data_IF_589284032994
#
_entry.id   IF_589284032994
#
_cell.length_a   1.000
_cell.length_b   1.000
_cell.length_c   1.000
_cell.angle_alpha   90.00
_cell.angle_beta   90.00
_cell.angle_gamma   90.00
#
_symmetry.space_group_name_H-M   'P 1'
#
loop_
_entity.id
_entity.type
_entity.pdbx_description
1 polymer ?
#
# COMPACT_ATOMS: atom_id res chain seq x y z
N UNK A 1 6.92 -12.16 -8.41
CA UNK A 1 6.48 -12.62 -9.56
C UNK A 1 5.41 -13.71 -9.26
N UNK A 2 4.51 -13.35 -10.32
CA UNK A 2 3.15 -14.06 -10.67
C UNK A 2 3.77 -13.95 -12.17
N UNK A 3 3.83 -15.14 -13.16
CA UNK A 3 3.59 -15.54 -14.29
C UNK A 3 3.30 -16.64 -14.56
N UNK A 4 1.69 -16.99 -15.12
CA UNK A 4 0.95 -17.49 -15.60
C UNK A 4 0.88 -18.95 -14.82
N UNK A 5 2.18 -19.92 -15.34
CA UNK A 5 1.77 -20.99 -14.65
C UNK A 5 3.14 -20.94 -13.71
N UNK A 6 4.33 -19.86 -13.43
CA UNK A 6 5.23 -19.80 -12.81
C UNK A 6 5.29 -18.66 -11.28
N UNK A 7 5.41 -18.79 -10.72
CA UNK A 7 5.67 -18.03 -9.88
C UNK A 7 7.56 -17.64 -9.29
N UNK A 8 8.07 -17.02 -9.27
CA UNK A 8 9.27 -16.57 -8.93
C UNK A 8 9.26 -15.87 -7.65
N UNK A 9 10.16 -15.80 -6.56
CA UNK A 9 10.03 -14.82 -5.14
C UNK A 9 11.13 -14.47 -5.04
N UNK A 10 11.57 -13.09 -4.66
CA UNK A 10 12.63 -12.35 -3.88
C UNK A 10 12.44 -11.83 -3.10
N UNK A 11 13.00 -11.63 -2.16
CA UNK A 11 13.69 -10.72 -1.24
C UNK A 11 14.92 -10.01 -0.86
N UNK A 12 14.77 -9.61 0.27
CA UNK A 12 16.23 -8.50 0.28
C UNK A 12 17.68 -9.13 1.20
N UNK A 13 16.94 -9.68 2.37
CA UNK A 13 17.56 -10.55 2.76
C UNK A 13 16.89 -11.54 4.06
N UNK A 14 16.06 -10.74 4.30
CA UNK A 14 15.42 -12.18 5.64
C UNK A 14 14.64 -13.01 5.36
N UNK A 15 14.06 -13.47 3.79
CA UNK A 15 13.65 -14.98 3.72
C UNK A 15 14.37 -15.55 2.72
N UNK A 16 15.56 -14.72 1.94
CA UNK A 16 16.26 -15.26 0.92
C UNK A 16 16.95 -16.76 1.75
N UNK A 17 16.77 -17.69 0.43
CA UNK A 17 16.59 -18.99 0.83
C UNK A 17 15.80 -20.13 1.36
N UNK A 18 14.64 -19.46 1.98
CA UNK A 18 13.73 -19.95 2.35
C UNK A 18 12.72 -20.61 1.28
N UNK A 19 12.13 -21.50 1.60
CA UNK A 19 11.11 -22.40 0.79
C UNK A 19 9.57 -22.28 1.55
N UNK A 20 9.21 -22.09 0.46
CA UNK A 20 7.33 -21.85 -0.11
C UNK A 20 6.66 -22.85 -0.77
N UNK A 21 5.41 -23.09 -0.74
CA UNK A 21 4.97 -24.30 -1.39
C UNK A 21 3.62 -23.40 -2.18
N UNK A 22 3.83 -23.54 -3.44
CA UNK A 22 2.81 -22.79 -4.43
C UNK A 22 2.23 -23.71 -5.15
N UNK A 23 1.27 -23.59 -5.50
CA UNK A 23 0.86 -25.26 -6.46
C UNK A 23 1.14 -26.29 -6.72
N UNK A 24 1.57 -26.70 -5.35
CA UNK A 24 2.43 -28.01 -5.23
C UNK A 24 3.54 -27.88 -5.22
N UNK A 25 4.18 -26.91 -6.25
CA UNK A 25 5.67 -26.87 -6.24
C UNK A 25 6.33 -26.14 -4.97
N UNK A 26 7.67 -26.64 -4.61
CA UNK A 26 8.32 -25.93 -3.58
C UNK A 26 9.32 -24.71 -4.52
N UNK A 27 9.05 -23.67 -4.08
CA UNK A 27 9.78 -22.02 -4.56
C UNK A 27 10.45 -21.93 -3.13
N UNK A 28 11.73 -21.54 -4.41
CA UNK A 28 13.31 -21.01 -2.99
C UNK A 28 12.99 -19.71 -3.04
N UNK A 29 13.08 -18.98 -1.90
CA UNK A 29 13.28 -17.25 -2.66
C UNK A 29 14.67 -16.80 -2.35
N UNK A 30 14.87 -16.34 -4.03
CA UNK A 30 16.15 -15.53 -4.22
C UNK A 30 16.63 -14.48 -4.08
N UNK A 31 17.68 -14.27 -3.69
CA UNK A 31 17.93 -13.01 -3.01
C UNK A 31 18.24 -11.73 -4.16
N UNK A 32 16.91 -10.70 -3.91
CA UNK A 32 16.82 -9.86 -4.28
C UNK A 32 18.12 -8.74 -4.70
N UNK A 33 18.75 -8.56 -6.11
CA UNK A 33 19.75 -8.23 -6.68
C UNK A 33 19.30 -7.54 -8.27
N UNK A 34 20.80 -6.54 -8.32
CA UNK A 34 20.74 -5.82 -9.48
C UNK A 34 21.17 -7.21 -10.54
N UNK A 35 20.41 -7.94 -11.40
CA UNK A 35 21.01 -8.61 -12.08
C UNK A 35 20.12 -8.47 -13.67
N UNK A 36 19.95 -9.56 -14.50
CA UNK A 36 18.87 -10.30 -15.21
C UNK A 36 17.78 -10.95 -14.93
N UNK A 37 17.59 -11.05 -13.56
CA UNK A 37 16.86 -12.04 -13.08
C UNK A 37 14.92 -11.88 -13.43
N UNK A 38 14.85 -10.88 -13.73
CA UNK A 38 13.47 -10.00 -14.47
C UNK A 38 13.53 -10.30 -15.74
N UNK A 39 14.19 -10.74 -16.64
CA UNK A 39 14.22 -10.45 -18.07
C UNK A 39 13.11 -11.65 -18.59
N UNK A 40 12.62 -12.64 -18.48
CA UNK A 40 11.41 -13.48 -18.66
C UNK A 40 10.17 -13.58 -17.71
N UNK A 41 9.91 -12.42 -17.27
CA UNK A 41 8.83 -12.07 -16.28
C UNK A 41 7.86 -11.03 -16.82
N UNK A 42 6.86 -11.34 -16.94
CA UNK A 42 5.82 -10.45 -17.39
C UNK A 42 5.31 -9.67 -16.37
N UNK A 43 5.07 -9.74 -14.98
CA UNK A 43 4.75 -8.87 -14.34
C UNK A 43 5.41 -9.30 -12.45
N UNK A 44 5.57 -8.21 -12.16
CA UNK A 44 5.79 -7.95 -11.45
C UNK A 44 5.31 -7.69 -10.11
N UNK A 45 4.64 -8.63 -8.82
CA UNK A 45 3.91 -7.48 -7.62
C UNK A 45 5.49 -6.92 -6.62
N UNK A 46 5.27 -6.08 -6.50
CA UNK A 46 6.11 -5.86 -5.52
C UNK A 46 5.53 -4.80 -3.89
N UNK A 47 6.09 -5.17 -2.85
CA UNK A 47 5.48 -5.16 -1.56
C UNK A 47 6.57 -5.11 -0.88
N UNK A 48 7.99 -4.61 -0.68
CA UNK A 48 9.05 -4.72 -0.05
C UNK A 48 9.03 -2.99 0.57
N UNK A 49 8.27 -2.34 0.21
CA UNK A 49 8.63 -0.89 1.04
C UNK A 49 8.94 0.30 -0.49
N UNK A 50 8.79 1.47 -0.39
CA UNK A 50 9.23 2.40 -1.21
C UNK A 50 10.80 2.66 -1.50
N UNK A 51 11.42 2.48 -0.81
CA UNK A 51 12.87 2.45 -1.01
C UNK A 51 13.28 1.20 -2.09
N UNK A 52 12.61 -0.14 -1.58
CA UNK A 52 13.19 -1.44 -2.31
C UNK A 52 12.49 -1.33 -3.86
N UNK A 53 11.47 -0.64 -3.65
CA UNK A 53 10.71 -0.11 -5.04
C UNK A 53 11.04 0.74 -5.97
N UNK A 54 11.58 2.09 -5.22
CA UNK A 54 12.61 2.59 -6.30
C UNK A 54 14.10 2.22 -6.93
N UNK A 55 14.67 1.23 -5.85
CA UNK A 55 16.07 0.94 -6.28
C UNK A 55 16.11 -0.33 -7.36
N UNK A 56 14.77 -0.79 -7.18
CA UNK A 56 14.75 -2.09 -8.29
C UNK A 56 13.99 -1.84 -9.64
N UNK A 57 13.26 -0.95 -9.68
CA UNK A 57 12.12 -0.62 -10.57
C UNK A 57 12.62 -0.65 -12.09
N UNK A 58 13.58 -0.07 -12.32
CA UNK A 58 14.51 -0.12 -13.57
C UNK A 58 14.91 -1.55 -14.00
N UNK A 59 15.29 -2.44 -13.01
CA UNK A 59 16.10 -3.79 -12.95
C UNK A 59 14.55 -4.83 -13.46
N UNK A 60 13.32 -4.03 -12.81
CA UNK A 60 12.15 -4.99 -13.37
C UNK A 60 11.78 -4.40 -14.56
N UNK A 61 11.62 -3.24 -14.69
CA UNK A 61 11.06 -2.62 -16.01
C UNK A 61 12.17 -3.09 -17.40
N UNK A 62 12.79 -2.92 -17.18
CA UNK A 62 13.90 -3.11 -18.66
C UNK A 62 13.76 -3.63 -19.69
N UNK A 63 13.17 -5.09 -19.25
CA UNK A 63 13.45 -6.32 -20.00
C UNK A 63 11.17 -6.02 -20.27
N UNK A 64 10.54 -5.47 -20.14
CA UNK A 64 8.99 -5.32 -20.38
C UNK A 64 8.40 -5.96 -19.42
N UNK A 65 8.69 -6.24 -18.22
CA UNK A 65 7.75 -6.51 -17.28
C UNK A 65 6.91 -5.81 -16.65
N UNK A 66 5.30 -5.70 -16.25
CA UNK A 66 4.87 -4.61 -15.71
C UNK A 66 4.92 -4.85 -14.12
N UNK A 67 5.41 -3.82 -14.18
CA UNK A 67 5.61 -3.98 -12.41
C UNK A 67 4.22 -3.01 -11.69
N UNK A 68 3.62 -3.69 -10.42
CA UNK A 68 2.34 -3.73 -9.91
C UNK A 68 3.04 -3.35 -8.05
N UNK A 69 3.01 -2.05 -8.44
CA UNK A 69 3.78 -1.92 -6.81
C UNK A 69 2.87 -1.14 -5.34
N UNK A 70 2.65 -1.91 -4.71
CA UNK A 70 1.91 -2.05 -3.46
C UNK A 70 2.36 -1.31 -2.55
N UNK A 71 3.86 -0.30 -2.49
CA UNK A 71 4.24 0.69 -2.24
C UNK A 71 3.83 1.92 -2.08
N UNK A 72 4.15 3.05 -1.24
CA UNK A 72 3.91 4.60 -1.79
C UNK A 72 5.04 4.99 -2.92
N UNK A 73 5.82 4.26 -3.51
CA UNK A 73 6.60 4.57 -3.88
C UNK A 73 6.81 5.97 -5.53
N UNK A 74 5.60 5.40 -6.07
CA UNK A 74 5.03 6.06 -7.31
C UNK A 74 3.83 6.43 -7.23
N UNK A 75 2.88 6.32 -6.42
CA UNK A 75 1.15 6.68 -6.41
C UNK A 75 1.43 8.43 -7.30
N UNK A 76 2.33 8.95 -6.71
CA UNK A 76 1.31 10.60 -7.12
C UNK A 76 2.85 11.15 -7.99
N UNK A 77 3.49 10.21 -8.76
CA UNK A 77 4.30 10.09 -9.88
C UNK A 77 3.22 10.16 -11.28
N UNK A 78 3.17 11.74 -11.77
CA UNK A 78 2.57 11.75 -13.02
C UNK A 78 2.60 10.38 -14.20
N UNK A 79 3.78 10.29 -14.77
CA UNK A 79 3.69 8.84 -15.78
C UNK A 79 3.42 7.70 -15.24
N UNK A 80 3.16 7.54 -13.82
CA UNK A 80 2.90 6.16 -13.24
C UNK A 80 1.15 6.41 -13.06
N UNK A 81 0.50 5.19 -14.13
CA UNK A 81 -1.04 5.21 -13.08
C UNK A 81 -1.02 4.68 -11.50
N UNK A 82 -2.52 5.39 -10.80
CA UNK A 82 -2.55 5.12 -9.69
C UNK A 82 -4.08 4.29 -9.98
N UNK A 83 -4.38 3.09 -9.59
CA UNK A 83 -5.17 1.93 -10.45
C UNK A 83 -6.41 1.41 -9.58
N UNK A 84 -7.35 1.59 -9.28
CA UNK A 84 -8.53 1.20 -8.53
C UNK A 84 -9.43 0.31 -10.07
N UNK A 85 -9.12 -1.01 -10.31
CA UNK A 85 -10.13 -1.58 -11.22
C UNK A 85 -11.56 -1.37 -11.23
N UNK A 86 -11.98 -1.29 -10.78
CA UNK A 86 -13.59 -0.96 -10.40
C UNK A 86 -14.07 0.71 -10.72
N UNK A 87 -12.83 1.46 -10.50
CA UNK A 87 -12.93 3.29 -10.61
C UNK A 87 -12.11 3.35 -12.05
N UNK A 88 -10.90 2.37 -12.52
CA UNK A 88 -10.14 3.46 -13.75
C UNK A 88 -9.34 2.29 -14.12
N UNK A 89 -9.95 1.29 -14.35
CA UNK A 89 -8.90 0.12 -15.00
C UNK A 89 -8.62 0.68 -16.33
N UNK A 90 -8.86 1.49 -16.91
CA UNK A 90 -8.54 1.74 -18.50
C UNK A 90 -6.86 2.28 -18.26
N UNK A 91 -7.19 3.12 -17.31
CA UNK A 91 -5.67 3.88 -16.85
C UNK A 91 -4.63 2.89 -16.87
N UNK A 92 -4.66 1.62 -16.55
CA UNK A 92 -3.12 0.60 -16.33
C UNK A 92 -2.95 0.22 -18.22
N UNK A 93 -3.38 0.85 -18.90
CA UNK A 93 -2.73 0.62 -19.96
C UNK A 93 -1.88 1.59 -20.32
N UNK A 94 -2.27 2.47 -19.97
CA UNK A 94 -1.39 3.84 -20.18
C UNK A 94 -0.40 3.58 -19.19
N UNK A 95 0.85 2.70 -19.23
CA UNK A 95 2.05 2.76 -18.37
C UNK A 95 3.48 2.78 -18.80
N UNK A 96 3.39 4.36 -19.17
CA UNK A 96 4.78 4.71 -19.86
C UNK A 96 5.85 4.02 -19.49
N UNK A 97 6.16 4.20 -17.74
CA UNK A 97 7.42 3.89 -17.02
C UNK A 97 7.36 2.26 -17.36
N UNK A 98 6.22 1.59 -17.25
CA UNK A 98 5.80 -0.23 -16.70
C UNK A 98 5.35 -0.12 -15.88
N UNK A 99 5.10 0.61 -15.04
CA UNK A 99 4.82 0.30 -13.38
C UNK A 99 3.44 0.78 -13.70
N UNK A 100 2.22 -0.03 -12.47
CA UNK A 100 1.11 0.34 -12.23
C UNK A 100 1.17 0.26 -10.91
N UNK A 101 1.34 1.50 -9.91
CA UNK A 101 0.70 2.15 -8.64
C UNK A 101 -0.59 1.16 -7.72
N UNK A 102 -0.14 0.98 -6.90
CA UNK A 102 -1.48 0.43 -5.84
C UNK A 102 -1.61 1.31 -4.99
N UNK A 103 -2.99 1.50 -4.65
CA UNK A 103 -3.03 2.76 -3.92
C UNK A 103 -3.01 2.60 -2.24
N UNK A 104 -3.37 3.25 -1.59
CA UNK A 104 -3.63 3.22 0.11
C UNK A 104 -5.00 2.25 0.53
N UNK A 105 -4.64 1.54 1.18
CA UNK A 105 -5.64 0.59 1.83
C UNK A 105 -7.25 1.10 1.83
N UNK A 106 -7.11 2.08 2.56
CA UNK A 106 -8.22 2.96 2.96
C UNK A 106 -8.73 3.95 1.58
N UNK A 107 -7.71 4.27 0.87
CA UNK A 107 -8.28 4.81 -0.02
C UNK A 107 -8.47 4.09 -1.14
N UNK A 108 -8.27 2.53 -1.64
CA UNK A 108 -9.10 1.37 -2.46
C UNK A 108 -10.56 1.18 -1.93
N UNK A 109 -10.84 1.01 -0.62
CA UNK A 109 -12.16 0.88 0.10
C UNK A 109 -12.96 1.96 -0.25
N UNK A 110 -12.68 3.40 -0.23
CA UNK A 110 -13.44 4.68 0.16
C UNK A 110 -13.73 4.57 -1.80
N UNK A 111 -12.61 4.38 -2.35
CA UNK A 111 -13.24 4.86 -3.80
C UNK A 111 -13.99 3.85 -4.75
N UNK A 112 -13.90 2.23 -4.45
CA UNK A 112 -14.42 1.38 -4.60
C UNK A 112 -16.21 1.70 -3.94
N UNK A 113 -16.24 2.21 -3.01
CA UNK A 113 -17.47 2.17 -2.70
C UNK A 113 -17.98 3.41 -3.26
N UNK A 114 -18.00 4.24 -3.17
CA UNK A 114 -17.88 5.91 -3.86
C UNK A 114 -18.20 5.59 -5.05
N UNK A 115 -17.71 4.98 -6.50
CA UNK A 115 -17.94 4.87 -7.46
C UNK A 115 -19.08 4.90 -8.02
N UNK A 116 -19.71 3.70 -7.31
CA UNK A 116 -21.17 3.48 -8.15
C UNK A 116 -22.44 4.78 -7.33
N UNK A 117 -21.78 5.78 -6.31
CA UNK A 117 -22.51 6.50 -6.32
C UNK A 117 -22.36 8.14 -7.13
N UNK A 118 -20.92 8.11 -7.38
CA UNK A 118 -20.14 8.95 -8.20
C UNK A 118 -20.95 9.21 -9.69
N UNK A 119 -21.05 7.15 -10.46
CA UNK A 119 -21.70 7.61 -11.57
C UNK A 119 -23.19 8.00 -11.42
N UNK A 120 -23.90 7.92 -10.48
CA UNK A 120 -25.44 8.17 -10.51
C UNK A 120 -25.30 9.48 -10.11
N UNK A 121 -24.62 10.19 -9.60
CA UNK A 121 -24.66 12.04 -9.11
C UNK A 121 -23.78 12.03 -8.12
N UNK A 122 -23.22 12.99 -8.96
CA UNK A 122 -21.49 14.02 -8.77
C UNK A 122 -21.25 14.27 -7.38
N UNK A 123 -20.36 13.52 -6.69
CA UNK A 123 -19.89 13.75 -5.28
C UNK A 123 -19.36 15.13 -4.71
N UNK A 124 -20.01 15.90 -4.11
CA UNK A 124 -19.08 17.15 -3.83
C UNK A 124 -18.56 17.25 -2.55
N UNK A 125 -19.15 16.32 -1.43
CA UNK A 125 -17.84 16.63 -0.41
C UNK A 125 -18.41 14.84 0.41
N UNK A 126 -17.07 14.28 0.74
CA UNK A 126 -16.45 13.05 1.36
C UNK A 126 -16.52 13.34 3.06
N UNK A 127 -17.07 12.71 3.79
CA UNK A 127 -16.51 12.84 5.37
C UNK A 127 -16.97 11.14 5.44
N UNK A 128 -15.41 10.68 6.01
CA UNK A 128 -15.19 8.99 6.14
C UNK A 128 -14.46 9.33 7.56
N UNK A 129 -14.88 8.29 8.21
CA UNK A 129 -14.61 7.68 9.32
C UNK A 129 -13.87 6.25 8.98
N UNK A 130 -13.12 5.82 9.48
CA UNK A 130 -12.39 4.13 9.68
C UNK A 130 -11.57 3.72 10.86
N UNK A 131 -11.70 2.58 10.97
CA UNK A 131 -10.76 1.49 11.65
C UNK A 131 -9.53 0.64 11.33
N UNK A 132 -8.78 0.57 11.38
CA UNK A 132 -7.75 -0.02 11.19
C UNK A 132 -6.91 -1.29 12.27
N UNK A 133 -7.12 -2.15 11.82
CA UNK A 133 -6.12 -3.07 12.41
C UNK A 133 -4.90 -3.31 12.63
N UNK A 134 -4.04 -3.60 13.78
CA UNK A 134 -2.93 -2.92 13.85
C UNK A 134 -2.05 -4.23 12.83
N UNK A 135 -3.11 -4.91 12.21
CA UNK A 135 -1.83 -5.90 10.83
C UNK A 135 -1.47 -4.55 9.69
N UNK A 136 -2.45 -3.46 9.62
CA UNK A 136 -1.82 -2.23 8.86
C UNK A 136 -0.70 -1.81 9.26
N UNK A 137 -0.07 -1.98 10.20
CA UNK A 137 1.14 -1.41 10.80
C UNK A 137 2.14 -2.60 10.53
N UNK A 138 2.22 -3.63 9.91
CA UNK A 138 2.75 -4.79 10.21
C UNK A 138 3.02 -5.39 10.88
N UNK A 139 3.86 -6.63 10.97
CA UNK A 139 4.37 -7.80 11.84
C UNK A 139 4.77 -7.03 13.10
N UNK A 140 5.31 -6.26 13.10
CA UNK A 140 6.16 -5.45 14.54
C UNK A 140 4.82 -5.23 15.49
N UNK A 141 3.99 -4.27 14.72
CA UNK A 141 2.90 -3.64 15.48
C UNK A 141 1.46 -4.48 16.61
N UNK A 142 1.50 -6.12 15.19
CA UNK A 142 0.72 -7.19 15.68
C UNK A 142 1.31 -7.63 16.96
N UNK A 143 2.66 -7.91 16.98
CA UNK A 143 3.36 -8.78 18.26
C UNK A 143 3.47 -7.81 19.26
N UNK A 144 3.97 -6.09 19.26
CA UNK A 144 3.35 -5.44 20.06
C UNK A 144 2.06 -5.40 20.96
N UNK A 145 1.10 -5.23 20.13
CA UNK A 145 -0.46 -5.57 20.73
C UNK A 145 -0.61 -6.85 21.21
N UNK A 146 -0.17 -7.46 20.89
CA UNK A 146 -0.09 -9.09 21.34
C UNK A 146 0.96 -8.49 23.21
N UNK A 147 1.49 -8.34 22.81
CA UNK A 147 2.62 -7.94 23.90
C UNK A 147 1.90 -7.63 25.00
N UNK A 148 1.61 -6.46 24.42
CA UNK A 148 0.46 -5.46 24.98
C UNK A 148 -0.97 -6.29 26.23
N UNK A 149 -0.90 -6.80 25.59
CA UNK A 149 -2.73 -7.69 26.06
C UNK A 149 -2.09 -8.57 26.99
N UNK A 150 -0.97 -9.26 27.22
CA UNK A 150 -0.31 -9.90 28.21
C UNK A 150 0.15 -9.34 29.41
N UNK A 151 0.80 -8.22 29.13
CA UNK A 151 1.45 -7.38 30.14
C UNK A 151 0.20 -6.64 30.86
N UNK A 152 -1.20 -6.52 30.11
CA UNK A 152 -2.07 -6.15 30.98
C UNK A 152 -2.62 -6.69 31.56
N UNK A 153 -3.21 -8.35 31.35
CA UNK A 153 -3.39 -9.50 32.25
C UNK A 153 -2.40 -9.64 33.33
N UNK A 154 -1.42 -9.32 32.96
CA UNK A 154 -0.47 -10.23 34.44
C UNK A 154 -0.36 -8.68 34.76
N UNK A 155 -0.75 -7.29 35.26
CA UNK A 155 -0.30 -6.56 36.03
C UNK A 155 1.00 -5.62 35.87
N UNK A 156 1.55 -5.81 34.88
CA UNK A 156 2.16 -5.20 34.21
C UNK A 156 2.36 -3.75 33.50
N UNK A 157 3.62 -3.24 33.40
CA UNK A 157 3.54 -1.68 32.79
C UNK A 157 3.62 -1.93 31.40
N UNK A 158 2.24 -1.38 30.50
CA UNK A 158 2.11 -1.97 29.45
C UNK A 158 3.59 -1.19 28.30
N UNK A 159 3.87 -1.45 27.43
CA UNK A 159 5.14 -1.23 26.46
C UNK A 159 4.76 -0.65 25.26
N UNK A 160 4.85 0.61 24.80
CA UNK A 160 4.87 0.83 23.77
C UNK A 160 5.81 1.74 23.23
N UNK A 161 6.06 0.60 21.68
CA UNK A 161 7.37 1.03 21.31
C UNK A 161 7.01 1.33 19.72
N UNK A 162 5.98 0.73 19.04
CA UNK A 162 5.82 1.03 17.96
C UNK A 162 4.50 1.75 17.09
N UNK A 163 3.76 2.31 18.56
CA UNK A 163 2.19 2.37 18.51
C UNK A 163 2.95 4.16 18.99
N UNK A 164 2.16 5.33 19.23
CA UNK A 164 2.09 6.19 19.62
C UNK A 164 1.23 6.11 21.16
N UNK A 165 0.89 5.53 21.53
CA UNK A 165 0.01 4.70 22.86
C UNK A 165 -0.08 3.40 23.00
N UNK A 166 -1.10 3.56 24.20
CA UNK A 166 -1.17 1.79 24.20
C UNK A 166 -2.18 1.76 23.56
N UNK A 167 -2.54 0.47 22.80
CA UNK A 167 -3.52 0.06 21.32
C UNK A 167 -4.41 -1.07 22.52
N UNK A 168 -3.55 -1.83 23.23
CA UNK A 168 -4.71 -2.95 23.87
C UNK A 168 -5.37 -2.31 24.49
N UNK A 169 -7.02 -2.68 24.51
CA UNK A 169 -8.30 -2.14 25.41
C UNK A 169 -8.59 -0.38 25.08
N UNK A 170 -8.01 -0.17 23.35
CA UNK A 170 -7.85 1.09 23.52
C UNK A 170 -7.88 1.39 21.76
N UNK A 171 -8.05 2.62 21.21
CA UNK A 171 -8.45 3.17 20.08
C UNK A 171 -7.67 4.18 20.16
N UNK A 172 -6.81 4.14 19.29
CA UNK A 172 -5.53 5.37 19.25
C UNK A 172 -6.46 6.39 17.52
N UNK A 173 -7.03 7.36 17.76
CA UNK A 173 -7.06 8.13 16.70
C UNK A 173 -6.29 9.00 15.84
N UNK A 174 -5.13 8.32 15.28
CA UNK A 174 -4.42 8.46 14.69
C UNK A 174 -3.87 7.73 14.00
N UNK A 175 -3.57 7.15 12.92
CA UNK A 175 -2.50 6.61 11.91
C UNK A 175 -1.45 7.69 11.50
N UNK A 176 -0.53 6.91 11.51
CA UNK A 176 1.12 7.80 10.91
C UNK A 176 1.16 9.21 11.16
N UNK A 177 1.95 10.02 11.12
CA UNK A 177 2.06 10.85 11.95
C UNK A 177 1.71 12.15 11.27
N UNK A 178 0.94 13.39 12.58
CA UNK A 178 0.76 14.73 12.14
C UNK A 178 1.44 15.45 11.12
N UNK A 179 1.02 16.03 9.72
CA UNK A 179 1.34 17.19 9.04
C UNK A 179 1.46 18.57 9.39
N UNK A 180 1.91 19.42 8.94
CA UNK A 180 1.82 20.80 9.72
C UNK A 180 0.27 21.79 9.29
N UNK A 181 -0.78 20.87 8.68
CA UNK A 181 -1.86 21.53 7.96
C UNK A 181 -2.59 20.41 9.30
N UNK A 182 -2.30 20.09 10.28
CA UNK A 182 -3.03 19.26 11.14
C UNK A 182 -3.61 18.12 10.98
N UNK A 183 -3.60 17.40 9.50
CA UNK A 183 -3.68 16.46 8.94
C UNK A 183 -3.20 15.06 9.30
N UNK A 184 -3.01 13.98 9.16
CA UNK A 184 -2.34 13.04 9.35
C UNK A 184 -1.87 12.91 7.95
N UNK A 185 -0.52 11.90 8.03
CA UNK A 185 0.32 11.38 6.45
C UNK A 185 -0.99 10.73 6.06
N UNK A 186 -1.85 9.95 6.37
CA UNK A 186 -2.73 8.68 6.16
C UNK A 186 -4.05 9.74 5.90
N UNK A 187 -4.27 10.10 6.22
CA UNK A 187 -5.77 11.39 5.66
C UNK A 187 -4.98 11.71 4.37
N UNK A 188 -4.05 12.58 4.32
CA UNK A 188 -3.71 13.11 3.19
C UNK A 188 -2.86 12.51 1.95
N UNK A 189 -2.96 10.93 2.16
CA UNK A 189 -2.69 9.89 0.84
C UNK A 189 -4.33 9.75 0.53
N UNK A 190 -5.43 9.57 1.52
CA UNK A 190 -6.76 9.49 1.24
C UNK A 190 -7.23 10.92 0.16
N UNK A 191 -6.91 12.08 0.40
CA UNK A 191 -7.02 13.10 -0.11
C UNK A 191 -6.79 13.09 -1.48
N UNK A 192 -5.15 13.24 -1.58
CA UNK A 192 -4.63 13.00 -2.77
C UNK A 192 -4.68 12.00 -4.04
N UNK A 193 -4.50 10.86 -3.57
CA UNK A 193 -5.04 9.63 -3.75
C UNK A 193 -6.45 9.58 -4.93
N UNK A 194 -7.40 9.73 -3.79
CA UNK A 194 -8.70 10.03 -4.52
C UNK A 194 -8.77 11.32 -5.76
N UNK A 195 -8.17 12.10 -5.72
CA UNK A 195 -8.13 13.31 -6.96
C UNK A 195 -7.66 12.79 -8.16
N UNK A 196 -6.31 11.86 -7.89
CA UNK A 196 -5.81 11.24 -9.40
C UNK A 196 -6.56 9.74 -9.28
N UNK A 197 -7.25 8.97 -8.70
CA UNK A 197 -8.08 8.12 -9.41
C UNK A 197 -9.34 8.32 -9.64
N UNK A 198 -10.20 8.70 -9.31
CA UNK A 198 -11.48 9.11 -9.51
C UNK A 198 -11.93 10.52 -10.44
N UNK A 199 -10.71 11.58 -10.35
CA UNK A 199 -10.77 12.83 -11.07
C UNK A 199 -11.65 13.95 -10.49
N UNK A 200 -11.72 13.45 -9.37
CA UNK A 200 -12.84 13.61 -7.92
C UNK A 200 -12.24 15.05 -7.61
N UNK A 201 -12.61 16.48 -8.73
CA UNK A 201 -12.13 17.42 -7.96
C UNK A 201 -12.92 17.90 -6.48
N UNK A 202 -12.57 17.69 -5.54
CA UNK A 202 -12.75 18.45 -4.39
C UNK A 202 -12.09 19.28 -4.25
N UNK A 203 -12.10 20.27 -5.39
CA UNK A 203 -11.54 21.26 -4.97
C UNK A 203 -11.94 22.41 -4.02
N UNK A 204 -12.70 22.17 -3.11
CA UNK A 204 -13.00 22.99 -1.59
C UNK A 204 -12.89 21.98 -0.72
N UNK A 205 -12.61 21.29 -0.37
CA UNK A 205 -11.48 21.18 1.38
C UNK A 205 -10.79 21.59 2.04
N UNK A 206 -10.06 22.48 0.45
CA UNK A 206 -8.41 23.03 1.65
C UNK A 206 -9.32 24.93 1.34
N UNK A 207 -10.53 25.17 0.87
CA UNK A 207 -10.62 26.65 0.43
C UNK A 207 -11.92 26.95 1.72
N UNK A 208 -12.42 26.02 2.39
CA UNK A 208 -13.57 25.93 3.58
C UNK A 208 -12.96 26.37 5.16
N UNK A 209 -11.57 26.57 5.03
CA UNK A 209 -10.75 26.26 6.57
C UNK A 209 -10.13 28.08 6.66
N UNK A 210 -11.59 29.11 5.99
CA UNK A 210 -11.30 30.35 5.79
C UNK A 210 -12.04 30.91 6.94
#
# INVERSE_FOLDING_TARGET
CLVGSEMCIRDRTRSAGSKYKFRGKEIEVKLLQHNDDFKDIDIAFTSAGAGTSKEFAEDITRYGAVMIDNSSAFRMDKDVPLVVPECNAADALERPCGIIANPNCTTIMMVTALQPIENLSHIKRIHVASYQAASGAGAAAMAELEQQYREVLEGKPVTVKKFAYQLAYNVIPQIDVFQDNGYTKEEMKMFNETQKICLLYTSDAADDLT
#
